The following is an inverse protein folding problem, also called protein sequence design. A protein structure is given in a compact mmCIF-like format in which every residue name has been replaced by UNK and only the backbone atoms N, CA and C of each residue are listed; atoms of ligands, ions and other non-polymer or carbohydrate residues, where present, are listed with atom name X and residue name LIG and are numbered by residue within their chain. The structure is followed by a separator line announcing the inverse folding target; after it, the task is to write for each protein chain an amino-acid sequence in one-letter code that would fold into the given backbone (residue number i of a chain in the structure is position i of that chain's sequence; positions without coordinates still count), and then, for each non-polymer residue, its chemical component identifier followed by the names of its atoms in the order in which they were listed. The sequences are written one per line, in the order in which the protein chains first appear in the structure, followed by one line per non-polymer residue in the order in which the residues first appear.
data_IF_809261143823
#
_entry.id   IF_809261143823
#
_cell.length_a   1.000
_cell.length_b   1.000
_cell.length_c   1.000
_cell.angle_alpha   90.00
_cell.angle_beta   90.00
_cell.angle_gamma   90.00
#
_symmetry.space_group_name_H-M   'P 1'
#
loop_
_entity.id
_entity.type
_entity.pdbx_description
1 polymer ?
#
# COMPACT_ATOMS: atom_id res chain seq x y z
N UNK A 1 -2.71 1.97 13.96
CA UNK A 1 -1.16 2.25 14.49
C UNK A 1 -0.78 2.85 13.36
N UNK A 2 -0.65 3.80 13.36
CA UNK A 2 0.02 4.77 11.91
C UNK A 2 1.73 4.38 12.01
N UNK A 3 2.21 3.50 10.91
CA UNK A 3 3.25 3.34 10.69
C UNK A 3 4.20 4.63 9.96
N UNK A 4 5.32 5.23 10.65
CA UNK A 4 5.92 5.98 10.31
C UNK A 4 7.36 6.01 9.73
N UNK A 5 8.25 6.66 8.99
CA UNK A 5 9.70 6.50 8.80
C UNK A 5 9.88 8.10 8.96
N UNK A 6 11.63 8.78 9.61
CA UNK A 6 12.03 9.27 9.72
C UNK A 6 13.27 9.25 8.77
N UNK A 7 13.19 10.64 7.71
CA UNK A 7 14.21 10.41 6.89
C UNK A 7 14.96 12.18 7.20
N UNK A 8 16.41 12.22 7.65
CA UNK A 8 17.34 13.31 7.76
C UNK A 8 18.57 12.85 7.51
N UNK A 9 19.65 13.56 7.15
CA UNK A 9 21.09 13.57 7.35
C UNK A 9 21.59 13.68 8.83
N UNK A 10 21.03 14.77 9.33
CA UNK A 10 21.33 14.80 10.35
C UNK A 10 20.68 14.24 12.31
N UNK A 11 21.68 12.79 12.34
CA UNK A 11 21.05 12.34 13.76
C UNK A 11 20.73 13.46 15.18
N UNK A 12 20.83 14.63 15.30
CA UNK A 12 20.21 15.36 16.23
C UNK A 12 18.52 15.27 15.73
N UNK A 13 18.43 16.03 14.24
CA UNK A 13 16.76 16.36 13.91
C UNK A 13 16.22 14.61 14.30
N UNK A 14 17.06 13.75 13.82
CA UNK A 14 16.18 12.43 14.05
C UNK A 14 15.68 12.25 15.11
N UNK A 15 16.39 12.35 16.12
CA UNK A 15 15.70 12.25 17.75
C UNK A 15 15.50 13.15 18.28
N UNK A 16 14.88 14.25 17.74
CA UNK A 16 13.70 15.43 18.29
C UNK A 16 12.93 14.65 17.50
N UNK A 17 12.25 14.42 16.19
CA UNK A 17 11.45 13.60 16.17
C UNK A 17 11.12 12.47 16.69
N UNK A 18 12.04 11.71 16.61
CA UNK A 18 11.52 10.59 17.47
C UNK A 18 11.10 10.48 18.98
N UNK A 19 11.41 11.54 20.02
CA UNK A 19 10.58 12.43 20.89
C UNK A 19 9.41 12.93 20.70
N UNK A 20 9.63 13.68 19.47
CA UNK A 20 7.89 13.93 19.56
C UNK A 20 7.17 13.17 19.15
N UNK A 21 6.96 12.19 18.09
CA UNK A 21 6.56 11.23 17.67
C UNK A 21 6.11 10.09 19.23
N UNK A 22 7.29 9.73 19.85
CA UNK A 22 7.17 8.46 20.98
C UNK A 22 5.73 9.76 22.22
N UNK A 23 5.88 10.93 22.17
CA UNK A 23 4.21 11.70 22.75
C UNK A 23 3.12 11.09 22.32
N UNK A 24 2.97 10.28 20.97
CA UNK A 24 1.61 9.80 20.08
C UNK A 24 1.32 8.87 20.20
N UNK A 25 1.16 7.97 20.83
CA UNK A 25 0.62 6.22 21.46
C UNK A 25 0.36 5.99 20.33
N UNK A 26 -0.27 6.61 19.42
CA UNK A 26 -0.41 5.62 17.95
C UNK A 26 -0.03 5.57 16.76
N UNK A 27 1.02 6.28 17.15
CA UNK A 27 1.98 6.46 16.23
C UNK A 27 2.82 5.35 15.92
N UNK A 28 3.90 4.82 15.09
CA UNK A 28 5.06 3.82 15.29
C UNK A 28 5.91 4.09 14.24
N UNK A 29 7.58 4.57 14.83
CA UNK A 29 8.56 4.69 13.98
C UNK A 29 9.05 3.53 13.49
N UNK A 30 9.00 2.94 12.32
CA UNK A 30 8.92 1.35 11.91
C UNK A 30 10.65 1.75 10.65
N UNK A 31 10.75 2.74 10.73
CA UNK A 31 12.57 2.88 9.75
C UNK A 31 13.14 4.22 10.43
N UNK A 32 14.33 4.93 9.97
CA UNK A 32 15.12 5.65 10.15
C UNK A 32 16.20 5.52 8.94
N UNK A 33 16.51 6.56 8.09
CA UNK A 33 17.29 7.12 7.24
C UNK A 33 17.73 8.21 6.84
N UNK A 34 19.35 8.23 6.24
CA UNK A 34 19.83 10.01 6.17
C UNK A 34 19.97 10.02 4.92
N UNK A 35 18.93 9.72 3.47
CA UNK A 35 18.98 10.12 2.33
C UNK A 35 17.51 9.99 2.02
N UNK A 36 17.66 9.93 0.89
CA UNK A 36 15.69 9.97 -0.28
C UNK A 36 16.03 8.39 -0.51
N UNK A 37 17.26 7.80 -0.90
CA UNK A 37 17.44 6.43 -1.51
C UNK A 37 17.47 5.12 -0.33
N UNK A 38 17.56 5.78 1.06
CA UNK A 38 17.10 5.16 2.38
C UNK A 38 15.74 5.30 2.43
N UNK A 39 15.11 6.15 2.42
CA UNK A 39 13.84 6.16 2.24
C UNK A 39 12.50 5.91 1.77
N UNK A 40 13.67 5.18 -0.22
CA UNK A 40 12.78 4.98 -1.01
C UNK A 40 12.98 2.63 -0.20
N UNK A 41 14.17 2.40 -0.12
CA UNK A 41 14.23 1.56 0.46
C UNK A 41 13.03 1.16 1.42
N UNK A 42 13.35 2.07 2.43
CA UNK A 42 12.24 1.84 3.73
C UNK A 42 11.04 1.64 3.65
N UNK A 43 10.16 2.55 2.74
CA UNK A 43 8.91 2.65 1.88
C UNK A 43 8.45 1.29 1.27
N UNK A 44 9.64 0.54 0.24
CA UNK A 44 9.22 -0.36 -0.68
C UNK A 44 9.07 -1.54 0.63
N UNK A 45 9.94 -1.41 2.16
CA UNK A 45 10.31 -2.67 2.85
C UNK A 45 8.60 -2.63 4.21
N UNK A 46 8.56 -1.67 4.54
CA UNK A 46 7.36 -1.12 5.33
C UNK A 46 6.19 -0.40 5.42
N UNK A 47 5.74 -0.08 3.78
CA UNK A 47 5.00 0.27 3.59
C UNK A 47 4.41 1.64 4.47
N UNK A 48 5.21 2.40 4.65
CA UNK A 48 4.78 3.69 5.93
C UNK A 48 3.43 4.23 5.84
N UNK A 49 2.70 5.25 6.63
CA UNK A 49 1.34 5.75 6.14
C UNK A 49 2.26 6.95 6.10
N UNK A 50 3.44 7.38 6.86
CA UNK A 50 3.48 8.96 7.07
C UNK A 50 5.21 8.36 6.84
N UNK A 51 5.86 9.67 5.95
CA UNK A 51 7.24 10.11 5.94
C UNK A 51 7.82 11.19 6.69
N UNK A 52 8.50 11.59 7.56
CA UNK A 52 8.78 13.19 7.78
C UNK A 52 10.19 12.77 6.98
N UNK A 53 10.40 13.80 6.33
CA UNK A 53 11.59 13.91 5.48
C UNK A 53 12.16 15.14 5.51
N UNK A 54 13.42 15.37 5.66
CA UNK A 54 14.55 16.64 5.27
C UNK A 54 14.11 17.18 3.78
N UNK A 55 14.26 17.87 3.57
CA UNK A 55 14.52 18.44 2.15
C UNK A 55 16.05 18.40 1.93
N UNK A 56 16.82 18.86 2.81
CA UNK A 56 18.36 19.15 2.32
C UNK A 56 18.95 17.68 2.97
N UNK A 57 19.49 17.17 1.76
CA UNK A 57 19.94 15.79 2.16
C UNK A 57 21.08 15.47 1.22
N UNK A 58 21.82 14.49 1.44
CA UNK A 58 22.35 13.83 -0.03
C UNK A 58 21.95 12.58 -0.52
N UNK A 59 22.90 12.62 -1.93
CA UNK A 59 22.52 11.57 -2.75
C UNK A 59 20.95 12.10 -3.18
N UNK A 60 19.61 11.93 -3.02
CA UNK A 60 18.53 12.13 -3.19
C UNK A 60 18.05 13.51 -2.52
N UNK A 61 17.78 14.28 -2.85
CA UNK A 61 17.04 15.27 -1.59
C UNK A 61 15.64 14.86 -1.18
N UNK A 62 14.70 15.69 -0.77
CA UNK A 62 13.41 15.47 -0.32
C UNK A 62 12.70 15.89 -1.24
N UNK A 63 12.46 16.82 -1.97
CA UNK A 63 12.26 17.27 -3.30
C UNK A 63 12.25 16.30 -4.71
N UNK A 64 13.50 15.73 -4.37
CA UNK A 64 13.50 14.40 -5.71
C UNK A 64 12.77 13.29 -5.21
N UNK A 65 12.71 12.88 -3.68
CA UNK A 65 12.01 11.64 -3.32
C UNK A 65 10.32 12.17 -3.59
N UNK A 66 9.63 13.36 -3.36
CA UNK A 66 8.34 13.51 -3.47
C UNK A 66 8.10 13.10 -4.91
N UNK A 67 9.07 13.96 -5.63
CA UNK A 67 8.77 13.34 -7.25
C UNK A 67 8.77 12.21 -7.71
N UNK A 68 9.50 11.43 -6.96
CA UNK A 68 9.67 9.67 -7.10
C UNK A 68 8.39 8.74 -6.58
N UNK A 69 7.92 9.39 -5.53
CA UNK A 69 6.86 8.77 -4.75
C UNK A 69 5.35 9.26 -5.59
N UNK A 70 5.17 10.76 -5.99
CA UNK A 70 4.18 10.82 -7.22
C UNK A 70 4.62 9.84 -8.71
N UNK A 71 5.55 10.03 -9.02
CA UNK A 71 5.65 8.81 -10.81
C UNK A 71 5.61 7.37 -10.46
N UNK A 72 5.83 6.87 -8.98
CA UNK A 72 6.01 5.16 -8.63
C UNK A 72 4.02 5.39 -7.90
N UNK A 73 2.69 6.43 -7.68
CA UNK A 73 1.71 6.29 -7.09
C UNK A 73 1.74 5.91 -5.80
N UNK A 74 2.95 5.84 -5.17
CA UNK A 74 3.04 5.20 -3.35
C UNK A 74 2.25 5.99 -3.02
N UNK A 75 1.40 5.79 -1.82
CA UNK A 75 0.09 6.14 -1.47
C UNK A 75 0.29 6.34 0.40
N UNK A 76 1.73 7.09 0.58
CA UNK A 76 2.46 7.73 1.63
C UNK A 76 2.69 9.29 1.94
N UNK A 77 1.69 9.40 3.07
CA UNK A 77 1.78 10.90 3.46
C UNK A 77 2.99 11.46 3.26
N UNK A 78 3.64 12.61 2.75
CA UNK A 78 5.35 13.15 3.32
C UNK A 78 4.71 14.71 3.87
N UNK A 79 5.39 14.60 4.96
CA UNK A 79 5.60 15.59 5.57
C UNK A 79 7.22 16.09 5.84
N UNK A 80 7.16 17.58 5.10
CA UNK A 80 8.92 18.08 4.78
C UNK A 80 9.01 18.74 6.44
N UNK A 81 10.55 18.62 7.37
CA UNK A 81 10.74 18.68 8.29
C UNK A 81 12.39 19.47 7.78
N UNK A 82 12.15 20.86 7.88
CA UNK A 82 13.41 21.69 7.29
C UNK A 82 13.86 22.67 7.92
N UNK A 83 15.18 23.27 7.82
CA UNK A 83 16.03 24.28 8.63
C UNK A 83 14.84 25.67 7.02
N UNK A 84 14.76 25.61 6.36
CA UNK A 84 14.30 26.32 5.10
C UNK A 84 13.17 26.78 4.92
N UNK A 85 13.11 28.06 5.07
CA UNK A 85 11.07 28.21 4.70
C UNK A 85 10.98 28.57 3.05
N UNK A 86 11.84 29.04 2.11
CA UNK A 86 11.87 28.85 1.01
C UNK A 86 11.29 27.53 -0.16
N UNK A 87 11.20 26.23 0.59
CA UNK A 87 10.92 25.37 -0.28
C UNK A 87 9.47 25.32 0.41
N UNK A 88 8.40 26.15 0.78
CA UNK A 88 7.14 25.94 1.02
C UNK A 88 6.19 26.05 0.21
N UNK A 89 6.38 26.79 -1.02
CA UNK A 89 5.73 26.89 -2.38
C UNK A 89 5.82 25.34 -3.33
N UNK A 90 7.33 24.83 -2.84
CA UNK A 90 7.31 23.61 -3.79
C UNK A 90 6.55 22.27 -3.23
N UNK A 91 7.16 22.66 -1.98
CA UNK A 91 6.16 21.40 -0.69
C UNK A 91 4.49 21.24 -1.57
N UNK A 92 4.29 21.96 -1.46
CA UNK A 92 2.42 22.37 -1.82
C UNK A 92 2.41 21.98 -3.23
N UNK A 93 3.27 22.50 -4.51
CA UNK A 93 2.94 21.97 -5.55
C UNK A 93 3.55 20.55 -5.51
N UNK A 94 4.02 19.71 -4.39
CA UNK A 94 3.96 18.18 -4.55
C UNK A 94 3.26 17.17 -3.97
N UNK A 95 2.07 18.70 -3.35
CA UNK A 95 1.38 17.68 -2.31
C UNK A 95 1.62 17.10 -0.90
N UNK A 96 2.77 17.67 -0.54
CA UNK A 96 2.89 17.09 0.59
C UNK A 96 1.89 17.48 1.90
N UNK A 97 1.64 17.02 2.51
CA UNK A 97 0.52 17.05 3.47
C UNK A 97 1.03 18.38 4.67
N UNK A 98 2.06 18.34 5.20
CA UNK A 98 2.72 19.31 5.86
C UNK A 98 3.92 19.63 5.56
N UNK A 99 4.15 20.94 6.60
CA UNK A 99 5.63 21.47 6.44
C UNK A 99 5.83 21.91 7.52
N UNK A 100 7.23 20.92 8.32
CA UNK A 100 7.42 21.85 9.54
C UNK A 100 8.99 22.42 9.43
N UNK A 101 8.86 24.02 10.08
CA UNK A 101 10.09 24.58 10.47
C UNK A 101 10.76 24.06 11.41
N UNK A 102 12.28 23.82 11.35
CA UNK A 102 13.36 23.43 12.37
C UNK A 102 14.05 25.06 12.74
N UNK A 103 13.60 24.77 14.35
CA UNK A 103 13.37 23.61 15.28
C UNK A 103 11.80 23.90 15.41
N UNK A 104 11.42 22.49 15.86
CA UNK A 104 10.16 22.12 15.74
C UNK A 104 9.22 22.47 16.91
N UNK A 105 7.93 23.29 16.57
CA UNK A 105 7.73 23.43 18.26
C UNK A 105 6.15 22.29 18.34
N UNK A 106 6.27 22.21 19.57
CA UNK A 106 5.24 21.14 19.85
C UNK A 106 3.75 21.24 19.19
N UNK A 107 3.28 22.63 19.57
CA UNK A 107 2.31 23.04 19.37
C UNK A 107 1.68 22.66 17.36
N UNK A 108 3.01 22.74 16.75
CA UNK A 108 2.98 23.01 15.28
C UNK A 108 3.16 21.57 14.74
N UNK A 109 3.75 21.02 15.60
CA UNK A 109 3.72 18.96 15.45
C UNK A 109 2.42 18.49 15.85
N UNK A 110 1.86 18.83 16.72
CA UNK A 110 0.41 18.52 16.97
C UNK A 110 -0.63 18.34 15.87
N UNK A 111 -0.23 19.94 15.49
CA UNK A 111 -1.66 20.06 14.57
C UNK A 111 -0.83 19.27 13.17
N UNK A 112 0.28 18.85 12.47
CA UNK A 112 0.55 18.32 11.77
C UNK A 112 0.01 16.71 12.20
N UNK A 113 0.01 16.09 13.03
CA UNK A 113 -0.19 15.01 13.90
C UNK A 113 -1.29 14.83 12.84
N UNK A 114 -2.54 15.79 13.50
CA UNK A 114 -3.59 16.01 13.81
C UNK A 114 -4.43 15.77 12.25
N UNK A 115 -3.95 16.47 11.30
CA UNK A 115 -3.70 16.75 10.04
C UNK A 115 -3.38 15.12 9.11
N UNK A 116 -2.37 14.15 9.40
CA UNK A 116 -2.73 13.15 9.45
C UNK A 116 -3.09 11.87 9.84
N UNK A 117 -3.61 12.35 10.73
CA UNK A 117 -5.39 11.14 11.38
C UNK A 117 -6.25 11.94 10.33
N UNK A 118 -6.47 12.99 10.50
CA UNK A 118 -8.17 13.28 9.61
C UNK A 118 -7.87 12.51 8.01
N UNK A 119 -6.39 12.78 7.51
CA UNK A 119 -5.85 12.53 6.03
C UNK A 119 -6.45 10.75 5.98
N UNK A 120 -5.87 10.18 6.81
CA UNK A 120 -6.08 8.71 7.12
C UNK A 120 -7.40 7.75 7.35
N UNK A 121 -8.37 8.91 8.11
CA UNK A 121 -9.91 8.42 8.40
C UNK A 121 -10.56 8.95 7.29
N UNK A 122 -10.13 9.98 6.53
CA UNK A 122 -10.62 10.06 5.12
C UNK A 122 -10.30 9.17 4.15
N UNK A 123 -8.99 8.75 4.32
CA UNK A 123 -9.09 7.76 3.36
C UNK A 123 -9.70 6.38 3.33
N UNK A 124 -10.17 5.77 4.92
CA UNK A 124 -10.37 4.65 5.49
C UNK A 124 -12.24 5.19 4.85
N UNK A 125 -12.78 6.30 5.51
CA UNK A 125 -14.33 6.74 5.23
C UNK A 125 -14.35 6.97 3.87
N UNK A 126 -13.42 7.40 2.82
CA UNK A 126 -14.44 7.11 1.08
C UNK A 126 -13.76 6.30 0.78
N UNK A 127 -13.32 4.78 1.25
CA UNK A 127 -12.96 3.68 1.07
C UNK A 127 -14.26 2.65 1.37
N UNK A 128 -14.75 3.16 2.62
CA UNK A 128 -16.17 2.61 3.20
C UNK A 128 -17.40 3.16 2.29
N UNK A 129 -17.49 4.63 1.97
CA UNK A 129 -18.87 4.42 1.46
C UNK A 129 -18.76 4.26 -0.24
N UNK A 130 -17.45 4.28 -0.56
CA UNK A 130 -17.58 3.25 -1.92
C UNK A 130 -17.59 2.01 -1.87
N UNK A 131 -17.08 1.23 -0.79
CA UNK A 131 -17.54 -0.23 -0.66
C UNK A 131 -19.20 -0.31 -0.53
N UNK A 132 -19.96 0.96 0.25
CA UNK A 132 -21.46 0.56 0.09
C UNK A 132 -21.91 1.14 -1.03
N UNK A 133 -21.72 1.95 -1.99
CA UNK A 133 -21.83 2.23 -3.40
C UNK A 133 -21.65 1.04 -4.20
N UNK A 134 -20.67 0.20 -4.37
CA UNK A 134 -20.20 -0.91 -4.83
C UNK A 134 -21.72 -2.13 -4.50
N UNK A 135 -21.49 -2.37 -3.48
CA UNK A 135 -22.42 -3.32 -2.77
C UNK A 135 -23.87 -3.19 -3.52
N UNK A 136 -24.39 -1.96 -3.42
CA UNK A 136 -25.73 -1.56 -4.31
C UNK A 136 -25.68 -2.11 -5.62
N UNK A 137 -24.51 -1.94 -6.38
CA UNK A 137 -24.62 -1.83 -7.82
C UNK A 137 -24.43 -3.42 -7.79
N UNK A 138 -23.45 -3.91 -7.34
CA UNK A 138 -23.73 -5.74 -6.86
C UNK A 138 -25.07 -6.46 -6.92
N UNK A 139 -25.48 -6.04 -6.23
CA UNK A 139 -26.60 -6.72 -5.67
C UNK A 139 -27.60 -7.58 -6.82
N UNK A 140 -27.83 -7.02 -7.79
CA UNK A 140 -28.20 -7.05 -9.07
C UNK A 140 -27.64 -8.08 -10.41
N UNK A 141 -26.05 -8.42 -10.23
CA UNK A 141 -25.65 -9.48 -11.41
C UNK A 141 -25.03 -10.63 -11.18
N UNK A 142 -25.38 -11.71 -11.24
CA UNK A 142 -24.49 -13.07 -10.80
C UNK A 142 -22.88 -12.35 -11.01
N UNK A 143 -22.40 -12.70 -10.25
CA UNK A 143 -20.70 -12.62 -10.72
C UNK A 143 -20.14 -11.51 -11.93
N UNK A 144 -20.18 -10.45 -11.38
CA UNK A 144 -20.00 -8.97 -12.32
C UNK A 144 -18.47 -9.36 -13.43
N UNK A 145 -19.00 -9.32 -14.26
CA UNK A 145 -17.30 -8.90 -15.08
C UNK A 145 -16.55 -7.94 -14.77
N UNK A 146 -17.23 -7.05 -14.38
CA UNK A 146 -15.92 -6.01 -13.75
C UNK A 146 -16.18 -5.76 -12.42
N UNK A 147 -15.36 -5.25 -11.54
CA UNK A 147 -15.08 -4.88 -10.00
C UNK A 147 -14.86 -2.99 -10.26
N UNK A 148 -15.59 -2.62 -9.26
CA UNK A 148 -15.06 -1.06 -9.48
C UNK A 148 -13.88 -1.33 -8.16
N UNK A 149 -12.63 -1.10 -8.49
CA UNK A 149 -11.88 -1.06 -7.72
C UNK A 149 -10.80 0.54 -7.17
N UNK A 150 -10.61 0.72 -6.15
CA UNK A 150 -9.81 2.38 -6.02
C UNK A 150 -8.14 2.03 -6.06
N UNK A 151 -8.05 3.55 -6.65
CA UNK A 151 -6.75 3.50 -6.54
C UNK A 151 -6.53 5.59 -6.56
N UNK A 152 -5.46 6.00 -6.09
CA UNK A 152 -5.50 7.41 -5.71
C UNK A 152 -7.12 8.25 -5.68
N UNK A 153 -7.68 7.93 -4.59
CA UNK A 153 -9.01 8.64 -4.36
C UNK A 153 -9.95 8.54 -5.39
N UNK A 154 -9.87 7.61 -6.24
CA UNK A 154 -10.74 7.20 -7.82
C UNK A 154 -11.39 5.69 -7.74
N UNK A 155 -12.59 5.75 -8.51
CA UNK A 155 -12.86 4.39 -8.67
C UNK A 155 -12.65 4.10 -10.29
N UNK A 156 -12.24 2.98 -10.07
CA UNK A 156 -11.99 2.61 -11.56
C UNK A 156 -12.58 1.17 -11.79
N UNK A 157 -13.58 1.38 -12.89
CA UNK A 157 -13.85 -0.13 -13.12
C UNK A 157 -13.09 -0.99 -13.95
N UNK A 158 -12.63 -1.90 -13.43
CA UNK A 158 -11.78 -2.96 -14.05
C UNK A 158 -12.52 -4.21 -14.22
N UNK A 159 -12.26 -5.19 -15.00
CA UNK A 159 -12.51 -6.17 -15.59
C UNK A 159 -11.91 -7.24 -14.96
N UNK A 160 -12.94 -8.24 -14.57
CA UNK A 160 -12.46 -9.56 -13.76
C UNK A 160 -11.15 -10.59 -14.74
N UNK A 161 -11.19 -10.23 -16.05
CA UNK A 161 -10.20 -10.76 -16.42
C UNK A 161 -9.09 -9.62 -16.79
N UNK A 162 -8.37 -8.55 -16.25
CA UNK A 162 -7.77 -7.56 -16.07
C UNK A 162 -6.91 -7.66 -14.73
N UNK A 163 -7.90 -8.72 -13.69
CA UNK A 163 -7.37 -8.79 -12.46
C UNK A 163 -5.92 -10.47 -12.76
N UNK A 164 -4.73 -10.23 -12.14
CA UNK A 164 -3.84 -11.25 -12.24
C UNK A 164 -3.56 -12.08 -10.94
N UNK A 165 -3.62 -11.51 -9.62
CA UNK A 165 -3.76 -11.45 -8.58
C UNK A 165 -4.35 -10.80 -7.65
N UNK A 166 -4.62 -11.23 -6.40
CA UNK A 166 -5.04 -10.61 -5.13
C UNK A 166 -4.35 -11.10 -4.43
N UNK A 167 -3.60 -9.75 -3.16
CA UNK A 167 -3.11 -10.63 -2.21
C UNK A 167 -3.61 -9.34 -0.68
N UNK A 168 -3.90 -10.09 0.44
CA UNK A 168 -4.02 -9.28 1.61
C UNK A 168 -2.77 -8.89 2.60
N UNK A 169 -2.78 -7.49 2.54
CA UNK A 169 -2.03 -7.18 3.56
C UNK A 169 -1.77 -5.42 4.37
N UNK A 170 -1.64 -5.95 5.77
CA UNK A 170 -1.65 -4.64 6.54
C UNK A 170 -3.53 -4.50 6.88
N UNK A 171 -4.14 -5.85 6.67
CA UNK A 171 -6.21 -5.49 6.19
C UNK A 171 -6.25 -5.03 5.08
N UNK A 172 -5.84 -4.64 4.53
CA UNK A 172 -5.98 -3.94 3.21
C UNK A 172 -5.97 -4.95 1.61
N UNK A 173 -6.57 -5.23 0.80
CA UNK A 173 -6.96 -5.81 -0.38
C UNK A 173 -5.94 -5.00 -1.20
N UNK A 174 -4.97 -5.65 -2.12
CA UNK A 174 -4.69 -5.14 -3.46
C UNK A 174 -4.71 -5.99 -4.34
N UNK A 175 -5.72 -5.45 -5.49
CA UNK A 175 -5.53 -6.03 -7.08
C UNK A 175 -4.59 -6.03 -7.83
N UNK A 176 -3.80 -7.02 -8.00
CA UNK A 176 -2.57 -6.72 -9.06
C UNK A 176 -3.44 -6.78 -10.14
N UNK A 177 -3.35 -5.85 -11.41
CA UNK A 177 -3.55 -5.73 -12.47
C UNK A 177 -2.76 -5.36 -13.79
N UNK A 178 -3.06 -5.84 -14.98
CA UNK A 178 -2.15 -5.42 -16.23
C UNK A 178 -2.25 -3.89 -16.19
N UNK A 179 -3.18 -3.17 -15.37
CA UNK A 179 -3.00 -1.44 -15.64
C UNK A 179 -2.39 -0.94 -14.57
N UNK A 180 -1.98 -1.60 -13.51
CA UNK A 180 -1.45 -1.49 -11.88
C UNK A 180 -2.32 -1.86 -10.74
N UNK A 181 -2.16 -1.42 -9.76
CA UNK A 181 -2.03 -2.38 -8.24
C UNK A 181 -3.61 -1.29 -7.71
N UNK A 182 -4.85 -1.90 -7.69
CA UNK A 182 -6.28 -0.94 -6.92
C UNK A 182 -6.02 -1.81 -5.69
N UNK A 183 -6.64 -0.64 -4.59
CA UNK A 183 -7.26 -1.24 -3.04
C UNK A 183 -8.72 -1.53 -2.88
N UNK A 184 -8.74 -2.44 -1.81
CA UNK A 184 -10.47 -2.75 -1.32
C UNK A 184 -10.15 -3.08 0.45
N UNK A 185 -11.20 -2.48 0.67
CA UNK A 185 -11.42 -2.33 2.37
C UNK A 185 -12.14 -3.62 2.38
N UNK A 186 -12.72 -4.37 2.02
CA UNK A 186 -13.19 -5.89 1.39
C UNK A 186 -11.90 -6.70 2.13
N UNK A 187 -12.78 -7.81 3.16
CA UNK A 187 -12.29 -8.79 3.40
C UNK A 187 -12.33 -9.83 2.07
N UNK A 188 -10.89 -10.22 1.89
CA UNK A 188 -10.49 -11.24 0.93
C UNK A 188 -11.50 -12.77 0.87
N UNK A 189 -12.28 -13.06 1.93
CA UNK A 189 -13.40 -13.77 2.08
C UNK A 189 -14.50 -13.46 0.86
N UNK A 190 -14.65 -12.11 1.35
CA UNK A 190 -16.05 -11.28 0.61
C UNK A 190 -15.63 -11.04 -0.92
N UNK A 191 -14.11 -10.86 -1.31
CA UNK A 191 -13.59 -10.82 -2.53
C UNK A 191 -13.88 -11.87 -3.48
N UNK A 192 -13.47 -12.87 -2.51
CA UNK A 192 -13.73 -14.55 -3.11
C UNK A 192 -14.86 -15.07 -3.64
N UNK A 193 -16.16 -14.35 -2.55
CA UNK A 193 -17.59 -14.92 -3.55
C UNK A 193 -18.13 -13.76 -4.16
N UNK A 194 -17.51 -12.98 -4.74
CA UNK A 194 -17.53 -11.65 -6.16
C UNK A 194 -16.95 -12.20 -6.94
N UNK A 195 -15.81 -13.39 -6.95
CA UNK A 195 -15.13 -13.46 -8.32
C UNK A 195 -15.63 -14.99 -8.92
N UNK A 196 -15.60 -14.96 -10.46
CA UNK A 196 -16.16 -15.81 -11.00
C UNK A 196 -15.06 -17.58 -10.54
N UNK A 197 -15.46 -18.34 -9.77
CA UNK A 197 -14.93 -19.69 -9.59
C UNK A 197 -14.17 -20.56 -10.76
N UNK A 198 -15.17 -20.02 -11.89
CA UNK A 198 -14.24 -20.64 -13.37
C UNK A 198 -12.89 -19.80 -13.51
N UNK A 199 -12.68 -18.86 -12.80
CA UNK A 199 -11.40 -17.94 -13.54
C UNK A 199 -10.39 -17.54 -12.42
N UNK A 200 -10.95 -18.15 -10.73
CA UNK A 200 -10.12 -17.44 -9.87
C UNK A 200 -9.72 -18.81 -8.31
N UNK A 201 -9.01 -19.22 -8.36
CA UNK A 201 -8.41 -19.79 -6.99
C UNK A 201 -7.84 -19.26 -6.08
N UNK A 202 -8.62 -19.58 -4.56
CA UNK A 202 -7.66 -19.00 -3.57
C UNK A 202 -7.14 -20.34 -3.02
N UNK A 203 -6.12 -20.19 -3.35
CA UNK A 203 -4.08 -20.85 -2.96
C UNK A 203 -4.14 -20.42 -1.03
N UNK A 204 -4.31 -19.79 -0.92
CA UNK A 204 -3.12 -18.93 0.42
C UNK A 204 -4.86 -18.51 0.92
N UNK A 205 -4.31 -18.20 2.68
CA UNK A 205 -5.16 -17.52 3.49
C UNK A 205 -5.07 -15.89 2.92
N UNK A 206 -4.19 -15.62 2.33
CA UNK A 206 -3.80 -14.06 1.86
C UNK A 206 -3.79 -14.13 0.45
N UNK A 207 -3.81 -14.81 -0.53
CA UNK A 207 -3.84 -15.20 -1.69
C UNK A 207 -4.66 -15.65 -2.66
N UNK A 208 -5.36 -14.92 -3.89
CA UNK A 208 -6.16 -15.33 -4.72
C UNK A 208 -5.62 -15.03 -6.33
N UNK A 209 -5.16 -16.19 -6.96
CA UNK A 209 -4.85 -16.07 -8.50
C UNK A 209 -5.66 -15.90 -9.79
N UNK A 210 -5.41 -15.28 -10.30
CA UNK A 210 -6.42 -15.84 -11.63
C UNK A 210 -5.72 -16.72 -12.44
N UNK A 211 -6.51 -17.84 -12.51
CA UNK A 211 -5.83 -19.28 -13.01
C UNK A 211 -5.13 -19.43 -14.51
N UNK A 212 -5.73 -18.33 -15.28
CA UNK A 212 -5.96 -18.01 -16.65
C UNK A 212 -4.36 -17.00 -16.83
N UNK A 213 -3.66 -16.74 -15.46
CA UNK A 213 -2.34 -16.02 -15.70
C UNK A 213 -1.64 -16.74 -15.17
N UNK A 214 -1.74 -18.42 -14.75
CA UNK A 214 -0.54 -19.27 -14.20
C UNK A 214 0.49 -19.21 -15.38
N UNK A 215 1.41 -19.18 -15.04
CA UNK A 215 2.47 -19.67 -16.04
C UNK A 215 2.85 -21.02 -15.23
N UNK A 216 3.49 -21.58 -14.30
CA UNK A 216 3.68 -22.73 -13.91
C UNK A 216 3.45 -22.93 -12.19
N UNK A 217 3.14 -24.42 -12.10
CA UNK A 217 2.82 -24.89 -10.68
C UNK A 217 4.66 -25.35 -9.98
N UNK A 218 4.75 -24.84 -9.38
CA UNK A 218 6.63 -25.24 -9.04
C UNK A 218 5.93 -26.35 -7.62
N UNK A 219 6.43 -27.39 -7.46
CA UNK A 219 6.34 -28.38 -6.35
C UNK A 219 7.01 -27.59 -5.27
N UNK A 220 6.85 -28.07 -4.00
CA UNK A 220 7.33 -27.35 -3.24
C UNK A 220 7.79 -27.86 -1.93
N UNK A 221 8.27 -28.12 -0.85
CA UNK A 221 8.80 -28.49 -0.01
C UNK A 221 7.73 -28.73 1.34
N UNK A 222 7.32 -30.07 1.76
CA UNK A 222 6.40 -30.62 2.54
C UNK A 222 5.12 -31.12 1.66
N UNK A 223 5.29 -31.21 0.44
CA UNK A 223 3.97 -31.40 -0.84
C UNK A 223 3.33 -30.01 -0.87
N UNK A 224 3.80 -29.57 -0.77
CA UNK A 224 3.27 -28.12 -0.99
C UNK A 224 3.67 -27.84 -2.56
N UNK A 225 2.78 -26.53 -2.61
CA UNK A 225 3.26 -26.02 -4.04
C UNK A 225 3.29 -24.25 -4.21
N UNK A 226 3.91 -23.65 -5.06
CA UNK A 226 4.21 -22.32 -5.53
C UNK A 226 3.48 -22.22 -6.58
N UNK A 227 2.59 -20.94 -7.14
CA UNK A 227 2.55 -20.82 -8.33
C UNK A 227 3.01 -19.69 -8.73
N UNK A 228 3.85 -19.32 -9.68
CA UNK A 228 4.33 -18.66 -10.95
C UNK A 228 3.05 -18.01 -11.71
N UNK A 229 2.67 -16.82 -11.77
CA UNK A 229 2.08 -16.11 -12.87
C UNK A 229 2.96 -15.05 -14.03
N UNK A 230 2.61 -14.96 -15.02
CA UNK A 230 2.71 -14.64 -16.30
C UNK A 230 3.15 -13.24 -15.71
N UNK A 231 4.78 -12.69 -16.46
CA UNK A 231 5.23 -11.45 -15.63
C UNK A 231 4.91 -10.96 -14.35
N UNK A 232 5.40 -11.64 -13.84
CA UNK A 232 5.36 -11.67 -12.06
C UNK A 232 6.40 -12.85 -11.32
N UNK A 233 7.52 -11.93 -10.51
CA UNK A 233 8.65 -12.46 -10.58
C UNK A 233 8.39 -13.34 -9.18
N UNK A 234 7.28 -12.52 -8.21
CA UNK A 234 7.41 -13.20 -7.15
C UNK A 234 6.59 -14.59 -7.40
N UNK A 235 6.94 -15.16 -6.71
CA UNK A 235 6.20 -16.52 -6.78
C UNK A 235 4.98 -17.27 -4.85
N UNK A 236 3.67 -17.19 -5.66
CA UNK A 236 2.71 -17.56 -4.60
C UNK A 236 2.61 -18.48 -4.11
N UNK A 237 2.62 -18.50 -2.71
CA UNK A 237 2.94 -19.74 -1.67
C UNK A 237 1.55 -20.59 -1.92
N UNK A 238 1.16 -21.78 -2.29
CA UNK A 238 -0.05 -22.72 -1.88
C UNK A 238 -0.03 -23.31 -0.24
N UNK A 239 -1.29 -22.95 0.52
CA UNK A 239 -1.45 -23.78 1.56
C UNK A 239 -1.56 -25.07 1.25
N UNK A 240 -1.19 -25.92 2.89
CA UNK A 240 -1.46 -27.18 2.93
C UNK A 240 -2.74 -27.86 2.57
N UNK A 241 -4.23 -26.48 3.01
CA UNK A 241 -5.34 -26.76 2.80
C UNK A 241 -5.88 -27.04 1.37
N UNK A 242 -4.94 -26.12 0.95
CA UNK A 242 -5.59 -25.48 -0.65
C UNK A 242 -4.88 -26.93 -1.67
N UNK A 243 -3.61 -27.30 -1.50
CA UNK A 243 -2.73 -28.26 -2.05
C UNK A 243 -3.88 -29.11 -3.08
N UNK A 244 -4.76 -30.20 -2.18
CA UNK A 244 -5.86 -31.03 -2.94
C UNK A 244 -6.40 -30.51 -3.85
N UNK A 245 -6.99 -29.34 -3.51
CA UNK A 245 -8.15 -29.09 -5.15
C UNK A 245 -7.23 -28.13 -5.91
N UNK A 246 -5.85 -27.60 -5.54
CA UNK A 246 -4.94 -27.21 -6.80
C UNK A 246 -4.59 -28.34 -7.58
N UNK A 247 -4.69 -29.73 -7.34
CA UNK A 247 -4.26 -30.87 -7.50
C UNK A 247 -5.80 -31.37 -8.45
N UNK A 248 -6.53 -31.42 -8.21
CA UNK A 248 -7.87 -31.35 -8.69
C UNK A 248 -8.13 -30.53 -9.98
N UNK A 249 -7.91 -29.30 -9.21
CA UNK A 249 -8.21 -28.46 -10.45
C UNK A 249 -7.28 -28.13 -11.68
N UNK A 250 -6.20 -28.51 -11.53
CA UNK A 250 -5.13 -28.94 -12.77
C UNK A 250 -4.80 -30.18 -13.18
N UNK A 251 -5.56 -30.82 -12.74
CA UNK A 251 -5.25 -32.85 -12.64
C UNK A 251 -3.48 -33.41 -12.59
N UNK A 252 -3.13 -32.29 -11.80
CA UNK A 252 -1.95 -33.19 -11.53
C UNK A 252 -1.59 -34.40 -10.76
N UNK A 253 -0.84 -34.82 -11.27
CA UNK A 253 -0.74 -36.35 -11.49
C UNK A 253 0.28 -36.88 -10.47
#
# INVERSE_FOLDING_TARGET
MIKCIIIDDEKPAREELKYLIGKESDFKIVGEGENGIDAVNLINEYHPDVVFCDINMPLLNGVDLAKVLIRKGIQTQLIFVTAYDEYAIEAFELSALDYLLKPIKDERFERTVEKVRERLEERQSNLGLMDQLFNDYNKTAKAPNQLCLYREGLLYPVKTEEVVYIHTEDKMVYFHTYKGVFESTKALSEIEDLLPESDFFKCHRSYIVNINCIESVIPWFNRTYRIKLEGIEEEIPVSRKQTNKLKERFNIL
#
